data_IF_461187467177
#
_entry.id   IF_461187467177
#
_cell.length_a   1.000
_cell.length_b   1.000
_cell.length_c   1.000
_cell.angle_alpha   90.00
_cell.angle_beta   90.00
_cell.angle_gamma   90.00
#
_symmetry.space_group_name_H-M   'P 1'
#
loop_
_entity.id
_entity.type
_entity.pdbx_description
1 polymer ?
#
# COMPACT_ATOMS: atom_id res chain seq x y z
N UNK A 1 32.11 -11.26 25.57
CA UNK A 1 31.96 -12.44 25.23
C UNK A 1 30.96 -12.36 24.03
N UNK A 2 31.09 -12.34 23.30
CA UNK A 2 30.26 -12.60 22.18
C UNK A 2 29.44 -13.89 21.85
N UNK A 3 28.83 -14.56 22.37
CA UNK A 3 28.15 -15.77 22.09
C UNK A 3 27.11 -15.44 20.90
N UNK A 4 27.91 -15.99 19.80
CA UNK A 4 26.80 -15.76 18.90
C UNK A 4 25.68 -17.09 19.23
N UNK A 5 24.83 -16.76 19.76
CA UNK A 5 23.13 -17.27 19.94
C UNK A 5 22.82 -18.37 19.02
N UNK A 6 23.75 -18.97 18.55
CA UNK A 6 23.11 -20.18 17.18
C UNK A 6 22.47 -21.50 17.37
N UNK A 7 21.85 -21.29 17.39
CA UNK A 7 20.86 -22.81 17.45
C UNK A 7 20.76 -23.38 16.18
N UNK A 8 21.17 -24.99 16.42
CA UNK A 8 20.74 -25.72 15.17
C UNK A 8 19.66 -26.37 15.16
N UNK A 9 18.38 -25.82 14.34
CA UNK A 9 17.59 -26.16 14.19
C UNK A 9 16.79 -27.17 12.66
N UNK A 10 16.44 -28.30 12.66
CA UNK A 10 15.83 -28.79 11.46
C UNK A 10 14.63 -27.64 10.91
N UNK A 11 14.29 -27.45 10.12
CA UNK A 11 12.91 -26.81 9.72
C UNK A 11 12.05 -27.65 8.30
N UNK A 12 11.51 -28.10 8.44
CA UNK A 12 11.03 -28.66 6.59
C UNK A 12 9.79 -27.34 6.43
N UNK A 13 10.27 -27.07 4.87
CA UNK A 13 9.25 -25.65 4.64
C UNK A 13 8.71 -26.51 3.49
N UNK A 14 7.41 -26.06 2.99
CA UNK A 14 7.18 -26.34 1.75
C UNK A 14 7.86 -26.50 0.44
N UNK A 15 8.21 -26.72 -0.55
CA UNK A 15 8.66 -26.56 -1.79
C UNK A 15 8.57 -25.09 -2.64
N UNK A 16 7.06 -24.53 -2.40
CA UNK A 16 6.72 -23.29 -2.86
C UNK A 16 7.41 -21.73 -2.08
N UNK A 17 7.17 -22.12 -0.87
CA UNK A 17 7.79 -21.67 -0.11
C UNK A 17 9.35 -21.38 -0.20
N UNK A 18 10.19 -22.63 -0.08
CA UNK A 18 11.80 -22.14 -0.18
C UNK A 18 11.72 -22.04 -1.20
N UNK A 19 11.47 -22.34 -2.67
CA UNK A 19 11.78 -21.37 -3.92
C UNK A 19 11.15 -20.05 -3.71
N UNK A 20 10.52 -19.30 -3.27
CA UNK A 20 10.07 -17.70 -3.03
C UNK A 20 11.46 -17.60 -1.99
N UNK A 21 11.95 -18.33 -0.98
CA UNK A 21 13.18 -17.56 -0.06
C UNK A 21 14.49 -17.85 -0.78
N UNK A 22 14.53 -18.50 -2.09
CA UNK A 22 16.02 -18.45 -2.48
C UNK A 22 15.95 -17.59 -3.35
N UNK A 23 15.23 -16.86 -4.21
CA UNK A 23 14.67 -16.10 -5.02
C UNK A 23 14.87 -14.64 -4.21
N UNK A 24 14.13 -14.62 -3.17
CA UNK A 24 14.54 -13.69 -1.93
C UNK A 24 16.45 -13.24 -1.87
N UNK A 25 16.35 -14.43 -1.37
CA UNK A 25 18.02 -14.94 -0.98
C UNK A 25 18.95 -13.75 -2.30
N UNK A 26 18.48 -14.58 -3.51
CA UNK A 26 19.49 -14.12 -4.79
C UNK A 26 19.22 -12.30 -4.91
N UNK A 27 18.18 -12.35 -4.89
CA UNK A 27 17.91 -10.69 -5.12
C UNK A 27 18.61 -9.74 -3.95
N UNK A 28 18.49 -10.33 -2.54
CA UNK A 28 19.39 -9.17 -2.04
C UNK A 28 21.13 -10.12 -1.65
N UNK A 29 21.58 -10.48 -2.09
CA UNK A 29 22.70 -11.03 -2.21
C UNK A 29 23.33 -11.83 -0.32
N UNK A 30 22.28 -12.48 0.35
CA UNK A 30 22.60 -12.97 1.55
C UNK A 30 22.35 -14.79 1.04
N UNK A 31 22.91 -14.98 2.69
CA UNK A 31 22.25 -16.20 2.55
C UNK A 31 21.02 -17.06 2.72
N UNK A 32 20.76 -18.35 2.44
CA UNK A 32 18.92 -18.79 2.12
C UNK A 32 18.99 -18.67 4.32
N UNK A 33 19.71 -19.01 4.83
CA UNK A 33 19.37 -18.86 6.18
C UNK A 33 19.49 -17.85 6.96
N UNK A 34 20.00 -16.79 6.19
CA UNK A 34 19.86 -14.74 6.92
C UNK A 34 18.64 -14.62 5.98
N UNK A 35 18.40 -14.98 5.07
CA UNK A 35 17.13 -14.68 4.69
C UNK A 35 15.88 -14.95 5.18
N UNK A 36 15.96 -16.56 5.57
CA UNK A 36 14.39 -17.33 6.07
C UNK A 36 14.60 -16.51 7.57
N UNK A 37 15.44 -16.31 8.74
CA UNK A 37 15.84 -15.83 9.74
C UNK A 37 14.85 -14.32 9.60
N UNK A 38 15.53 -13.39 8.78
CA UNK A 38 14.83 -12.51 8.31
C UNK A 38 13.49 -12.21 7.98
N UNK A 39 12.99 -12.74 7.41
CA UNK A 39 11.61 -13.24 6.93
C UNK A 39 11.02 -13.69 8.48
N UNK A 40 11.13 -14.85 8.48
CA UNK A 40 10.70 -15.21 10.08
C UNK A 40 10.37 -14.02 11.20
N UNK A 41 11.63 -13.20 11.16
CA UNK A 41 11.70 -12.28 12.26
C UNK A 41 10.36 -11.06 12.12
N UNK A 42 10.56 -10.88 10.91
CA UNK A 42 9.58 -9.65 9.86
C UNK A 42 7.91 -10.36 10.16
N UNK A 43 7.78 -11.47 9.64
CA UNK A 43 6.84 -12.21 10.15
C UNK A 43 6.30 -12.27 11.25
N UNK A 44 6.41 -12.59 12.44
CA UNK A 44 6.32 -12.48 13.71
C UNK A 44 6.20 -11.04 14.30
N UNK A 45 6.92 -9.98 14.09
CA UNK A 45 6.41 -8.59 14.52
C UNK A 45 5.46 -8.34 13.82
N UNK A 46 5.05 -8.53 12.38
CA UNK A 46 3.79 -8.06 11.73
C UNK A 46 2.94 -9.14 12.40
N UNK A 47 3.18 -9.98 13.18
CA UNK A 47 1.74 -10.83 13.78
C UNK A 47 1.75 -10.05 14.68
N UNK A 48 2.18 -9.81 15.55
CA UNK A 48 2.52 -8.66 16.85
C UNK A 48 1.65 -7.40 16.69
N UNK A 49 1.91 -6.89 16.20
CA UNK A 49 1.21 -5.53 15.76
C UNK A 49 -0.15 -5.51 15.29
N UNK A 50 -0.65 -6.66 14.02
CA UNK A 50 -1.80 -6.95 13.79
C UNK A 50 -2.85 -7.72 14.73
N UNK A 51 -2.19 -8.37 16.25
CA UNK A 51 -2.94 -8.25 17.20
C UNK A 51 -3.38 -7.12 17.98
N UNK A 52 -2.25 -6.32 18.30
CA UNK A 52 -2.25 -5.04 18.65
C UNK A 52 -2.78 -3.56 17.97
N UNK A 53 -3.37 -4.01 16.72
CA UNK A 53 -3.56 -3.03 16.11
C UNK A 53 -5.56 -2.48 16.08
N UNK A 54 -6.03 -1.45 16.77
CA UNK A 54 -7.31 -1.60 16.59
C UNK A 54 -7.97 -1.54 15.46
N UNK A 55 -9.30 -1.77 15.30
CA UNK A 55 -9.96 -2.40 14.31
C UNK A 55 -9.73 -0.86 13.33
N UNK A 56 -9.65 -1.12 12.09
CA UNK A 56 -10.17 0.69 11.16
C UNK A 56 -11.35 0.63 11.09
N UNK A 57 -11.31 1.85 11.50
CA UNK A 57 -12.45 2.69 11.68
C UNK A 57 -12.30 3.80 10.41
N UNK A 58 -13.80 3.90 9.57
CA UNK A 58 -13.70 4.76 8.58
C UNK A 58 -14.58 6.01 9.46
N UNK A 59 -13.70 6.99 9.61
CA UNK A 59 -14.15 8.48 9.95
C UNK A 59 -14.85 9.37 8.95
N UNK A 60 -16.46 9.34 8.91
CA UNK A 60 -17.08 9.45 7.37
C UNK A 60 -17.04 11.26 8.09
N UNK A 61 -15.95 11.88 7.63
CA UNK A 61 -16.24 13.34 7.06
C UNK A 61 -17.84 13.93 6.17
N UNK A 62 -18.64 14.87 6.76
CA UNK A 62 -19.58 15.73 5.97
C UNK A 62 -18.92 16.72 4.70
N UNK A 63 -18.88 15.99 4.04
CA UNK A 63 -18.26 16.87 3.06
C UNK A 63 -18.63 18.40 2.53
N UNK A 64 -19.53 18.52 3.25
CA UNK A 64 -20.27 20.03 3.08
C UNK A 64 -20.79 20.13 1.98
N UNK A 65 -21.12 19.29 1.42
CA UNK A 65 -21.87 19.40 -0.45
C UNK A 65 -23.56 20.26 0.17
N UNK A 66 -23.47 20.70 -0.50
CA UNK A 66 -25.25 21.71 -0.74
C UNK A 66 -26.27 20.29 -0.91
N UNK A 67 -27.17 20.13 -0.37
CA UNK A 67 -28.38 19.32 -1.25
C UNK A 67 -28.27 19.43 -2.34
N UNK A 68 -28.68 18.48 -3.39
CA UNK A 68 -28.89 18.92 -4.91
C UNK A 68 -27.10 19.03 -5.45
N UNK A 69 -26.05 18.54 -4.85
CA UNK A 69 -25.05 18.48 -5.82
C UNK A 69 -24.41 17.05 -5.74
N UNK A 70 -24.47 15.81 -7.04
CA UNK A 70 -24.55 14.78 -7.62
C UNK A 70 -22.57 15.19 -7.56
N UNK A 71 -21.84 14.88 -6.07
CA UNK A 71 -20.46 14.45 -6.14
C UNK A 71 -19.89 13.18 -7.34
N UNK A 72 -21.11 12.64 -7.61
CA UNK A 72 -20.44 12.00 -9.31
C UNK A 72 -20.20 12.50 -10.30
N UNK A 73 -20.64 13.90 -10.52
CA UNK A 73 -21.03 14.95 -11.24
C UNK A 73 -20.20 15.85 -11.84
N UNK A 74 -19.19 16.16 -10.31
CA UNK A 74 -17.80 17.32 -10.31
C UNK A 74 -17.66 17.04 -11.73
N UNK A 75 -17.35 16.57 -12.66
CA UNK A 75 -16.68 16.59 -13.92
C UNK A 75 -17.61 17.29 -15.14
N UNK A 76 -18.64 17.08 -14.66
CA UNK A 76 -19.56 18.04 -15.84
C UNK A 76 -19.45 19.43 -15.13
N UNK A 77 -19.86 19.76 -13.62
CA UNK A 77 -20.01 21.44 -13.85
C UNK A 77 -18.68 22.37 -14.52
N UNK A 78 -17.55 21.29 -14.64
CA UNK A 78 -16.08 21.82 -14.69
C UNK A 78 -16.35 21.95 -16.54
N UNK A 79 -16.76 20.65 -17.08
CA UNK A 79 -17.36 21.52 -18.43
C UNK A 79 -18.05 22.44 -19.01
N UNK A 80 -19.18 22.75 -18.43
CA UNK A 80 -20.57 23.64 -18.03
C UNK A 80 -19.28 24.63 -18.38
N UNK A 81 -18.25 24.80 -17.13
CA UNK A 81 -17.74 26.62 -16.94
C UNK A 81 -16.59 26.92 -18.36
N UNK A 82 -16.48 25.75 -18.66
CA UNK A 82 -15.31 25.39 -20.00
C UNK A 82 -16.32 26.42 -21.89
N UNK A 83 -17.41 25.85 -21.56
CA UNK A 83 -18.37 26.21 -22.84
C UNK A 83 -18.40 28.12 -22.06
N UNK A 84 -18.83 28.39 -21.12
CA UNK A 84 -18.55 29.76 -20.95
C UNK A 84 -17.68 30.79 -21.57
N UNK A 85 -16.26 30.41 -21.61
CA UNK A 85 -15.46 31.31 -21.71
C UNK A 85 -15.18 31.28 -23.02
N UNK A 86 -15.58 30.29 -23.62
CA UNK A 86 -15.31 30.18 -25.20
C UNK A 86 -16.54 31.26 -26.09
N UNK A 87 -17.50 31.59 -25.31
CA UNK A 87 -17.98 32.05 -25.96
C UNK A 87 -17.87 34.01 -25.89
N UNK A 88 -16.83 34.32 -24.92
CA UNK A 88 -16.42 35.07 -24.70
C UNK A 88 -15.09 35.68 -25.87
N UNK A 89 -14.29 34.72 -25.94
CA UNK A 89 -13.23 35.01 -26.66
C UNK A 89 -13.84 35.29 -28.40
N UNK A 90 -14.97 34.85 -28.73
CA UNK A 90 -15.31 34.57 -30.03
C UNK A 90 -15.36 35.71 -30.86
N UNK A 91 -16.13 36.74 -29.86
CA UNK A 91 -16.81 38.51 -29.74
C UNK A 91 -15.73 39.70 -29.92
N UNK A 92 -14.24 39.02 -30.07
CA UNK A 92 -13.19 40.25 -30.76
C UNK A 92 -12.38 39.75 -31.18
N UNK A 93 -13.04 39.69 -32.35
CA UNK A 93 -12.01 38.83 -33.70
C UNK A 93 -12.45 39.42 -35.20
N UNK A 94 -12.51 41.02 -35.29
CA UNK A 94 -12.53 41.66 -36.66
C UNK A 94 -13.94 41.36 -37.72
#
# INVERSE_FOLDING_TARGET
MHCDARVRTSVTIDPDVAERLKDLARRRRASFKETLNEVLRRGLTAQERALEAPPFKVEPHAGGFRPGVDTGKLNQLLDELEVGDFIREAGSGS
#
